data_IF_550889703324
#
_entry.id   IF_550889703324
#
_cell.length_a   1.000
_cell.length_b   1.000
_cell.length_c   1.000
_cell.angle_alpha   90.00
_cell.angle_beta   90.00
_cell.angle_gamma   90.00
#
_symmetry.space_group_name_H-M   'P 1'
#
loop_
_entity.id
_entity.type
_entity.pdbx_description
1 polymer ?
#
# COMPACT_ATOMS: atom_id res chain seq x y z
N UNK A 1 -18.29 10.02 -3.41
CA UNK A 1 -17.20 10.76 -3.84
C UNK A 1 -17.60 10.77 -5.70
N UNK A 2 -17.62 11.62 -5.90
CA UNK A 2 -17.62 12.26 -7.79
C UNK A 2 -16.82 11.74 -8.03
N UNK A 3 -17.34 11.19 -9.86
CA UNK A 3 -16.35 10.30 -10.66
C UNK A 3 -15.58 11.08 -11.23
N UNK A 4 -15.58 12.33 -11.28
CA UNK A 4 -14.67 13.58 -12.22
C UNK A 4 -12.95 14.24 -10.81
N UNK A 5 -13.70 13.68 -9.38
CA UNK A 5 -12.45 13.96 -8.89
C UNK A 5 -11.38 12.68 -8.68
N UNK A 6 -11.92 11.95 -8.86
CA UNK A 6 -11.57 10.12 -9.17
C UNK A 6 -10.80 9.82 -10.37
N UNK A 7 -11.31 11.01 -11.34
CA UNK A 7 -10.55 10.66 -12.55
C UNK A 7 -9.48 12.19 -12.52
N UNK A 8 -9.27 12.68 -12.14
CA UNK A 8 -8.22 13.55 -11.81
C UNK A 8 -6.84 13.41 -10.60
N UNK A 9 -7.27 12.44 -9.96
CA UNK A 9 -6.16 11.74 -8.94
C UNK A 9 -5.72 10.42 -9.10
N UNK A 10 -5.83 9.93 -10.67
CA UNK A 10 -5.81 9.11 -11.23
C UNK A 10 -5.39 8.89 -12.28
N UNK A 11 -5.04 10.99 -12.28
CA UNK A 11 -3.51 11.44 -13.69
C UNK A 11 -2.69 11.09 -13.37
N UNK A 12 -1.67 11.07 -14.38
CA UNK A 12 0.09 11.52 -14.29
C UNK A 12 0.31 13.00 -14.10
N UNK A 13 0.98 13.33 -12.50
CA UNK A 13 1.42 14.93 -12.58
C UNK A 13 1.82 15.80 -13.78
N UNK A 14 2.01 15.05 -14.97
CA UNK A 14 2.23 16.08 -16.23
C UNK A 14 0.79 15.79 -17.22
N UNK A 15 0.04 15.41 -16.51
CA UNK A 15 -1.98 15.40 -17.51
C UNK A 15 -2.64 16.51 -17.01
N UNK A 16 -2.82 17.50 -17.62
CA UNK A 16 -3.72 18.47 -17.68
C UNK A 16 -4.89 18.23 -16.57
N UNK A 17 -5.10 18.99 -15.84
CA UNK A 17 -6.18 18.72 -14.55
C UNK A 17 -6.08 17.50 -13.37
N UNK A 18 -4.51 16.90 -13.33
CA UNK A 18 -4.26 16.23 -12.13
C UNK A 18 -4.39 16.84 -11.08
N UNK A 19 -4.64 16.64 -9.78
CA UNK A 19 -4.94 16.34 -8.39
C UNK A 19 -3.89 15.64 -7.67
N UNK A 20 -2.95 16.07 -6.93
CA UNK A 20 -2.76 15.37 -6.05
C UNK A 20 -3.57 14.38 -4.80
N UNK A 21 -3.77 12.76 -4.86
CA UNK A 21 -4.45 12.14 -4.05
C UNK A 21 -3.55 12.91 -2.74
N UNK A 22 -4.90 13.16 -2.00
CA UNK A 22 -4.81 13.15 -0.26
C UNK A 22 -4.50 11.54 0.66
N UNK A 23 -3.28 11.40 1.98
CA UNK A 23 -3.20 10.02 2.19
C UNK A 23 -4.80 9.94 2.66
N UNK A 24 -5.64 10.54 3.47
CA UNK A 24 -6.58 10.59 3.82
C UNK A 24 -7.62 9.35 2.62
N UNK A 25 -7.46 9.65 1.55
CA UNK A 25 -8.27 9.13 0.04
C UNK A 25 -7.77 7.57 -0.09
N UNK A 26 -6.21 7.66 -0.18
CA UNK A 26 -5.87 6.45 0.01
C UNK A 26 -6.18 6.05 1.02
N UNK A 27 -5.80 6.10 2.44
CA UNK A 27 -6.11 5.36 3.52
C UNK A 27 -7.77 4.45 3.29
N UNK A 28 -8.46 5.74 3.04
CA UNK A 28 -9.81 4.64 3.23
C UNK A 28 -10.06 4.01 1.77
N UNK A 29 -9.42 4.04 0.55
CA UNK A 29 -9.77 3.21 -0.07
C UNK A 29 -8.71 2.33 0.43
N UNK A 30 -7.75 1.69 0.59
CA UNK A 30 -7.33 0.81 1.22
C UNK A 30 -7.82 0.31 2.48
N UNK A 31 -8.38 0.44 3.19
CA UNK A 31 -9.40 -0.07 4.18
C UNK A 31 -10.71 -0.53 3.29
N UNK A 32 -11.26 0.12 2.34
CA UNK A 32 -12.45 -0.04 1.96
C UNK A 32 -11.68 -1.67 1.24
N UNK A 33 -10.62 -1.98 0.71
CA UNK A 33 -10.18 -2.97 0.07
C UNK A 33 -9.77 -4.14 0.56
N UNK A 34 -9.23 -4.12 2.47
CA UNK A 34 -9.62 -4.65 3.14
C UNK A 34 -10.96 -5.29 3.35
N UNK A 35 -11.91 -4.36 3.94
CA UNK A 35 -13.15 -4.91 4.16
C UNK A 35 -13.89 -5.95 2.81
N UNK A 36 -13.80 -5.05 1.75
CA UNK A 36 -14.22 -6.18 0.39
C UNK A 36 -13.64 -7.32 0.24
N UNK A 37 -12.24 -7.77 0.80
CA UNK A 37 -11.20 -9.00 0.73
C UNK A 37 -11.32 -9.79 2.02
N UNK A 38 -11.96 -8.88 2.91
CA UNK A 38 -11.24 -9.99 4.24
C UNK A 38 -12.58 -9.99 5.38
N UNK A 39 -13.64 -9.06 4.85
CA UNK A 39 -15.02 -8.77 5.58
C UNK A 39 -14.59 -7.67 6.52
N UNK A 40 -15.87 -6.78 6.89
CA UNK A 40 -15.87 -6.35 8.48
C UNK A 40 -15.46 -6.58 9.69
N UNK A 41 -14.43 -6.34 10.00
CA UNK A 41 -14.17 -7.43 11.81
C UNK A 41 -15.05 -6.63 12.43
N UNK A 42 -16.25 -7.37 13.63
CA UNK A 42 -17.17 -6.48 14.28
C UNK A 42 -16.30 -6.34 15.64
N UNK A 43 -16.61 -4.77 15.90
CA UNK A 43 -16.12 -4.24 17.26
C UNK A 43 -15.28 -3.39 16.48
N UNK A 44 -14.56 -3.27 15.26
CA UNK A 44 -13.40 -2.47 15.19
C UNK A 44 -13.53 -1.60 14.09
N UNK A 45 -13.55 0.04 14.63
CA UNK A 45 -13.71 1.24 13.90
C UNK A 45 -12.51 1.32 12.79
N UNK A 46 -12.60 1.96 11.63
CA UNK A 46 -11.93 1.79 10.71
C UNK A 46 -10.99 3.10 11.22
N UNK A 47 -9.86 3.34 11.39
CA UNK A 47 -9.14 4.14 11.96
C UNK A 47 -9.07 5.03 10.51
N UNK A 48 -9.56 6.48 10.75
CA UNK A 48 -9.62 7.43 9.97
C UNK A 48 -8.49 8.36 10.40
N UNK A 49 -7.69 8.81 9.54
CA UNK A 49 -6.45 9.83 9.61
C UNK A 49 -7.39 11.13 9.85
N UNK A 50 -6.92 11.39 11.20
CA UNK A 50 -7.03 13.01 11.51
C UNK A 50 -6.49 14.02 11.71
N UNK A 51 -7.04 15.18 10.82
CA UNK A 51 -6.80 16.79 10.65
C UNK A 51 -4.95 16.70 9.88
N UNK A 52 -3.96 16.62 10.34
CA UNK A 52 -2.56 16.65 9.81
C UNK A 52 -2.38 15.26 10.12
N UNK A 53 -2.60 13.89 9.65
CA UNK A 53 -1.92 12.74 10.09
C UNK A 53 -1.66 12.18 8.80
N UNK A 54 -0.53 11.65 8.83
CA UNK A 54 0.15 11.45 7.26
C UNK A 54 0.19 9.66 6.91
N UNK A 55 -0.14 9.35 6.26
CA UNK A 55 -0.17 8.02 5.52
C UNK A 55 1.07 7.22 5.25
N UNK A 56 2.28 6.49 5.99
CA UNK A 56 2.94 6.13 5.87
C UNK A 56 3.07 4.83 4.93
N UNK A 57 4.42 4.83 4.07
CA UNK A 57 4.68 3.61 3.08
C UNK A 57 4.25 2.86 4.13
N UNK A 58 4.62 2.33 5.14
CA UNK A 58 4.90 1.23 6.34
C UNK A 58 3.51 1.02 6.50
N UNK A 59 2.27 1.95 6.80
CA UNK A 59 0.79 1.40 6.57
C UNK A 59 0.47 1.15 5.54
N UNK A 60 0.94 1.67 4.54
CA UNK A 60 0.53 1.17 3.39
C UNK A 60 0.65 -0.12 2.83
N UNK A 61 1.95 -0.79 3.01
CA UNK A 61 2.35 -1.95 2.92
C UNK A 61 1.47 -2.61 3.83
N UNK A 62 1.42 -2.76 5.04
CA UNK A 62 0.69 -3.13 6.16
C UNK A 62 -0.61 -3.24 5.63
N UNK A 63 -1.98 -2.30 5.05
CA UNK A 63 -2.43 -2.47 4.76
C UNK A 63 -3.32 -3.21 3.57
N UNK A 64 -1.55 -3.55 2.50
CA UNK A 64 -1.64 -4.23 1.39
C UNK A 64 -1.68 -5.80 2.07
N UNK A 65 -0.67 -5.64 2.70
CA UNK A 65 -0.37 -7.59 3.46
C UNK A 65 -1.89 -7.56 4.17
N UNK A 66 -2.69 -7.13 4.39
CA UNK A 66 -3.90 -7.73 5.13
C UNK A 66 -5.00 -8.16 4.30
N UNK A 67 -4.71 -6.68 3.49
CA UNK A 67 -6.15 -7.05 2.21
C UNK A 67 -5.75 -8.20 1.20
N UNK A 68 -4.47 -8.70 1.18
CA UNK A 68 -3.99 -9.58 0.30
C UNK A 68 -3.75 -10.95 1.20
N UNK A 69 -4.02 -11.07 2.29
CA UNK A 69 -3.47 -12.17 3.18
C UNK A 69 -2.49 -13.01 3.19
N UNK A 70 -1.30 -11.76 2.64
CA UNK A 70 -0.20 -12.40 2.46
C UNK A 70 0.86 -12.96 3.66
N UNK A 71 1.54 -13.44 3.68
CA UNK A 71 2.44 -14.40 4.40
C UNK A 71 3.98 -13.55 4.08
N UNK A 72 5.25 -13.87 5.00
CA UNK A 72 6.13 -13.26 4.71
C UNK A 72 6.83 -13.61 2.96
N UNK A 73 6.67 -15.09 3.37
CA UNK A 73 7.03 -15.59 2.03
C UNK A 73 5.99 -15.04 0.66
N UNK A 74 4.93 -14.94 0.95
CA UNK A 74 3.95 -13.97 -0.30
C UNK A 74 4.60 -12.91 -0.53
N UNK A 75 5.10 -11.72 0.27
CA UNK A 75 5.34 -10.50 0.02
C UNK A 75 6.94 -10.57 -0.26
N UNK A 76 7.61 -11.52 0.02
CA UNK A 76 9.32 -11.37 -0.56
C UNK A 76 8.55 -11.96 -2.11
N UNK A 77 8.29 -13.07 -2.42
CA UNK A 77 7.54 -13.35 -4.00
C UNK A 77 7.45 -12.27 -4.83
N UNK A 78 6.35 -11.59 -4.36
CA UNK A 78 6.16 -10.37 -4.98
C UNK A 78 7.12 -9.21 -5.12
N UNK A 79 8.26 -9.19 -4.27
CA UNK A 79 9.50 -8.05 -4.33
C UNK A 79 10.28 -8.99 -5.45
N UNK A 80 10.02 -10.13 -5.58
CA UNK A 80 10.95 -10.74 -6.82
C UNK A 80 10.44 -10.87 -8.12
N UNK A 81 9.37 -10.48 -8.51
CA UNK A 81 8.98 -9.89 -9.50
C UNK A 81 9.21 -8.55 -9.96
N UNK A 82 9.71 -8.18 -9.12
CA UNK A 82 10.37 -6.56 -9.49
C UNK A 82 11.68 -6.71 -9.08
N UNK A 83 12.40 -7.67 -9.26
CA UNK A 83 13.91 -7.60 -9.05
C UNK A 83 14.03 -7.24 -8.02
N UNK A 84 13.70 -7.06 -6.96
CA UNK A 84 13.40 -6.24 -6.09
C UNK A 84 14.09 -8.07 -4.52
N UNK A 85 15.60 -7.81 -4.45
CA UNK A 85 15.79 -9.03 -3.08
C UNK A 85 15.61 -8.37 -1.74
N UNK A 86 14.89 -9.16 -1.10
CA UNK A 86 14.53 -8.51 0.65
C UNK A 86 14.70 -9.97 1.33
N UNK A 87 15.08 -9.75 3.05
CA UNK A 87 15.09 -11.18 3.31
C UNK A 87 14.29 -11.11 4.17
N UNK A 88 13.49 -12.22 5.15
CA UNK A 88 12.51 -12.20 6.18
C UNK A 88 12.76 -10.97 6.87
N UNK A 89 14.24 -11.41 7.60
CA UNK A 89 14.54 -9.98 8.76
C UNK A 89 14.47 -8.64 8.39
N UNK A 90 14.43 -8.56 7.21
CA UNK A 90 14.65 -7.20 6.87
C UNK A 90 12.94 -6.51 6.55
N UNK A 91 11.89 -7.50 5.86
CA UNK A 91 10.89 -7.64 5.67
C UNK A 91 10.05 -7.45 7.14
N UNK A 92 10.56 -8.17 8.13
CA UNK A 92 9.83 -8.19 9.45
C UNK A 92 9.82 -6.74 10.13
N UNK A 93 11.09 -5.87 9.84
CA UNK A 93 11.63 -4.70 10.30
C UNK A 93 10.77 -3.71 10.23
N UNK A 94 10.28 -3.98 8.89
CA UNK A 94 9.70 -2.75 8.37
C UNK A 94 7.83 -2.64 8.66
N UNK A 95 7.48 -4.06 9.60
CA UNK A 95 6.37 -3.76 10.27
C UNK A 95 6.35 -3.69 11.90
N UNK A 96 7.28 -3.24 12.45
CA UNK A 96 7.79 -3.35 13.94
C UNK A 96 7.21 -2.00 14.12
N UNK A 97 6.84 -1.73 15.70
CA UNK A 97 6.14 -0.17 16.05
C UNK A 97 7.52 0.63 15.97
N UNK A 98 7.45 1.61 15.36
CA UNK A 98 8.35 3.26 15.26
C UNK A 98 9.30 3.37 16.45
N UNK A 99 8.88 3.03 17.74
CA UNK A 99 10.16 2.91 18.79
C UNK A 99 10.92 1.84 18.87
N UNK A 100 10.46 0.73 18.09
CA UNK A 100 11.09 -0.69 18.24
C UNK A 100 12.93 -0.17 17.55
N UNK A 101 13.79 -1.22 18.37
CA UNK A 101 15.30 -1.00 17.71
C UNK A 101 15.69 -1.48 16.52
N UNK A 102 14.91 -2.13 16.16
CA UNK A 102 14.79 -2.81 14.63
C UNK A 102 13.41 -2.59 13.73
N UNK A 103 13.12 -1.23 14.01
CA UNK A 103 12.53 -0.78 13.07
C UNK A 103 13.18 -0.52 11.58
N UNK A 104 12.47 -0.34 10.51
CA UNK A 104 12.94 0.23 9.52
C UNK A 104 11.68 0.83 8.95
N UNK A 105 11.89 2.07 8.72
CA UNK A 105 10.95 3.07 7.59
C UNK A 105 10.75 2.46 6.05
N UNK A 106 9.58 2.23 5.54
CA UNK A 106 9.48 1.55 4.09
C UNK A 106 10.06 2.89 3.25
N UNK A 107 10.87 2.74 2.59
CA UNK A 107 11.13 3.94 1.48
C UNK A 107 10.37 3.81 0.24
N UNK A 108 10.17 4.86 -0.51
CA UNK A 108 9.50 5.08 -1.77
C UNK A 108 9.74 4.40 -2.44
N UNK A 109 11.09 3.45 -2.80
CA UNK A 109 11.93 3.06 -3.79
C UNK A 109 11.36 1.33 -3.39
N UNK A 110 11.21 1.06 -2.47
CA UNK A 110 10.53 -0.13 -1.96
C UNK A 110 9.25 -0.83 -1.96
N UNK A 111 8.27 0.51 -1.68
CA UNK A 111 6.90 0.34 -1.82
C UNK A 111 6.29 0.25 -3.66
N UNK A 112 7.26 1.12 -4.31
CA UNK A 112 7.12 1.18 -5.50
C UNK A 112 7.27 -0.19 -6.02
N UNK A 113 8.28 -0.68 -6.31
CA UNK A 113 8.96 -2.00 -6.09
C UNK A 113 7.46 -3.30 -5.92
N UNK A 114 7.45 -3.01 -4.91
CA UNK A 114 6.61 -3.60 -4.25
C UNK A 114 5.13 -3.98 -5.09
N UNK A 115 4.74 -2.86 -5.39
CA UNK A 115 3.23 -2.27 -6.57
C UNK A 115 3.66 -3.04 -7.65
N UNK A 116 4.85 -2.92 -8.17
CA UNK A 116 5.09 -3.03 -9.51
C UNK A 116 4.96 -4.34 -9.18
N UNK A 117 5.91 -5.29 -8.62
CA UNK A 117 5.50 -6.76 -8.45
C UNK A 117 4.55 -7.35 -8.42
N UNK A 118 3.42 -6.70 -7.75
CA UNK A 118 2.27 -7.19 -7.85
C UNK A 118 1.11 -6.94 -9.28
N UNK A 119 1.51 -5.89 -9.93
CA UNK A 119 0.74 -5.59 -11.38
C UNK A 119 1.51 -6.77 -12.10
N UNK A 120 2.77 -7.10 -12.19
CA UNK A 120 3.56 -8.22 -12.68
C UNK A 120 2.78 -9.70 -12.37
N UNK A 121 2.66 -9.90 -10.91
CA UNK A 121 2.08 -11.05 -10.17
C UNK A 121 0.66 -11.25 -10.80
N UNK A 122 -0.12 -10.18 -10.73
CA UNK A 122 -1.65 -10.50 -11.01
C UNK A 122 -2.49 -9.81 -12.49
N UNK A 123 -1.30 -8.84 -13.24
CA UNK A 123 -1.83 -8.45 -14.65
C UNK A 123 -0.23 -8.72 -15.76
N UNK A 124 -0.24 -10.09 -15.49
CA UNK A 124 0.92 -10.56 -16.64
C UNK A 124 0.40 -9.64 -18.22
N UNK A 125 0.21 -9.42 -18.32
CA UNK A 125 -0.48 -8.75 -19.69
C UNK A 125 -0.68 -7.73 -19.71
N UNK A 126 -0.82 -6.71 -18.59
CA UNK A 126 -0.79 -5.08 -18.58
C UNK A 126 0.75 -4.37 -19.25
N UNK A 127 0.49 -4.22 -20.39
CA UNK A 127 1.26 -3.47 -21.56
C UNK A 127 2.01 -2.43 -20.17
N UNK A 128 3.44 -2.08 -20.83
CA UNK A 128 4.18 -1.18 -20.41
C UNK A 128 4.25 0.29 -20.53
#
# INVERSE_FOLDING_TARGET
METEYLQRIMKKEEEPGFILCRDKIIALFLDGLIIKRRGKQEGVEPQVLKGDERLSNNDILRKIRIAMSYRDDDMIEVLKYANFRLSKGELSALFRKPDHRSYKECGDQLLRNFLQGMVKKYRPDAKK
#
